data_IF_988270509325
#
_entry.id   IF_988270509325
#
_cell.length_a   1.000
_cell.length_b   1.000
_cell.length_c   1.000
_cell.angle_alpha   90.00
_cell.angle_beta   90.00
_cell.angle_gamma   90.00
#
_symmetry.space_group_name_H-M   'P 1'
#
loop_
_entity.id
_entity.type
_entity.pdbx_description
1 polymer ?
#
# COMPACT_ATOMS: atom_id res chain seq x y z
N UNK A 1 10.61 19.82 13.56
CA UNK A 1 11.57 19.13 12.75
C UNK A 1 11.28 19.22 11.01
N UNK A 2 12.54 19.29 10.59
CA UNK A 2 12.70 19.07 8.67
C UNK A 2 12.84 17.52 8.40
N UNK A 3 11.67 17.30 8.38
CA UNK A 3 11.58 15.80 7.26
C UNK A 3 11.60 15.57 6.03
N UNK A 4 12.98 15.51 5.54
CA UNK A 4 12.97 15.44 4.02
C UNK A 4 12.78 13.94 3.81
N UNK A 5 11.51 13.79 3.05
CA UNK A 5 11.13 12.31 2.55
C UNK A 5 11.32 12.05 0.94
N UNK A 6 12.18 11.79 0.57
CA UNK A 6 12.39 10.60 -0.85
C UNK A 6 11.63 9.37 -1.29
N UNK A 7 11.17 9.25 -2.32
CA UNK A 7 10.62 8.29 -2.85
C UNK A 7 10.41 8.26 -4.02
N UNK A 8 10.46 6.55 -4.66
CA UNK A 8 10.47 6.65 -5.98
C UNK A 8 9.15 5.58 -6.12
N UNK A 9 9.01 5.52 -7.46
CA UNK A 9 7.65 4.60 -7.77
C UNK A 9 6.25 5.03 -7.32
N UNK A 10 6.26 6.55 -7.32
CA UNK A 10 4.97 7.27 -7.07
C UNK A 10 4.09 7.18 -8.40
N UNK A 11 2.80 6.63 -8.28
CA UNK A 11 1.99 6.59 -9.26
C UNK A 11 1.74 7.90 -9.30
N UNK A 12 1.73 8.45 -10.49
CA UNK A 12 1.00 9.84 -10.76
C UNK A 12 -0.86 9.84 -10.40
N UNK A 13 -1.21 9.14 -10.94
CA UNK A 13 -2.92 9.19 -10.03
C UNK A 13 -3.33 8.48 -8.84
N UNK A 14 -2.85 7.21 -8.88
CA UNK A 14 -3.22 5.99 -7.87
C UNK A 14 -2.09 5.41 -7.07
N UNK A 15 -2.31 4.41 -6.12
CA UNK A 15 -1.32 4.06 -4.92
C UNK A 15 -1.45 4.24 -4.03
N UNK A 16 -1.29 2.92 -3.18
CA UNK A 16 -1.08 3.15 -1.89
C UNK A 16 0.30 3.59 -1.04
N UNK A 17 0.95 3.47 -2.21
CA UNK A 17 2.12 4.63 -1.55
C UNK A 17 1.97 6.09 -1.56
N UNK A 18 1.59 6.43 -2.94
CA UNK A 18 0.72 7.88 -2.84
C UNK A 18 0.23 8.48 -2.03
N UNK A 19 -1.17 7.59 -1.46
CA UNK A 19 -1.99 7.74 -0.01
C UNK A 19 -0.86 8.12 1.04
N UNK A 20 -0.30 7.04 1.61
CA UNK A 20 0.87 6.88 2.34
C UNK A 20 1.92 7.97 2.70
N UNK A 21 2.06 8.70 1.63
CA UNK A 21 3.02 9.77 1.45
C UNK A 21 2.05 10.73 2.12
N UNK A 22 1.15 11.08 1.29
CA UNK A 22 0.37 12.47 1.49
C UNK A 22 -0.21 12.10 2.99
N UNK A 23 -0.86 11.17 3.72
CA UNK A 23 -1.56 11.03 5.23
C UNK A 23 0.15 10.93 6.06
N UNK A 24 0.83 10.65 5.52
CA UNK A 24 1.82 10.51 6.40
C UNK A 24 2.25 12.47 6.98
N UNK A 25 2.64 12.92 5.50
CA UNK A 25 3.32 14.17 5.22
C UNK A 25 2.03 14.92 5.70
N UNK A 26 1.24 15.10 5.52
CA UNK A 26 -0.70 15.90 6.31
C UNK A 26 -0.21 15.74 7.77
N UNK A 27 0.23 14.44 8.42
CA UNK A 27 0.09 14.37 9.81
C UNK A 27 1.47 15.13 10.68
N UNK A 28 2.26 14.96 9.62
CA UNK A 28 3.47 15.71 10.42
C UNK A 28 3.45 17.26 10.59
N UNK A 29 2.93 17.85 9.47
CA UNK A 29 2.28 19.10 9.03
C UNK A 29 1.95 19.55 10.49
N UNK A 30 0.27 18.84 10.66
CA UNK A 30 -0.34 18.72 11.93
C UNK A 30 0.18 19.02 13.29
N UNK A 31 1.56 17.85 13.42
CA UNK A 31 2.19 17.79 14.22
C UNK A 31 3.00 18.86 14.79
N UNK A 32 3.13 20.14 13.72
CA UNK A 32 4.02 21.24 14.01
C UNK A 32 5.41 20.92 13.42
N UNK A 33 5.38 19.65 12.39
CA UNK A 33 7.05 19.66 12.01
C UNK A 33 7.25 19.88 9.77
N UNK A 34 7.95 20.38 9.62
CA UNK A 34 8.34 20.95 8.33
C UNK A 34 8.70 19.67 7.01
N UNK A 35 7.28 19.07 6.95
CA UNK A 35 7.77 17.79 5.62
C UNK A 35 7.97 18.44 4.43
N UNK A 36 8.75 17.66 3.88
CA UNK A 36 8.94 17.88 2.52
C UNK A 36 9.41 16.91 1.41
N UNK A 37 8.49 16.50 1.03
CA UNK A 37 8.56 15.09 -0.04
C UNK A 37 9.55 15.78 -1.49
N UNK A 38 10.04 14.76 -1.65
CA UNK A 38 11.06 14.79 -3.41
C UNK A 38 10.73 13.48 -4.16
N UNK A 39 10.22 13.67 -4.62
CA UNK A 39 9.54 12.56 -5.85
C UNK A 39 9.93 13.02 -7.41
N UNK A 40 9.77 11.97 -8.04
CA UNK A 40 10.24 12.04 -10.00
C UNK A 40 8.72 12.43 -10.42
N UNK A 41 9.09 13.08 -11.37
CA UNK A 41 8.01 13.53 -12.17
C UNK A 41 8.29 13.88 -13.56
N UNK A 42 7.03 14.36 -14.92
CA UNK A 42 7.69 14.07 -15.87
C UNK A 42 8.32 15.69 -15.97
N UNK A 43 8.31 16.33 -15.13
CA UNK A 43 8.92 18.14 -15.26
C UNK A 43 9.11 18.47 -13.83
N UNK A 44 10.36 19.44 -13.51
CA UNK A 44 10.31 19.71 -12.29
C UNK A 44 9.20 20.72 -12.01
N UNK A 45 8.78 20.51 -10.91
CA UNK A 45 8.38 21.25 -10.25
C UNK A 45 8.69 21.41 -8.59
N UNK A 46 8.23 22.58 -7.97
CA UNK A 46 8.06 22.92 -6.20
C UNK A 46 7.19 23.48 -6.00
N UNK A 47 6.31 22.70 -5.03
CA UNK A 47 4.96 23.21 -4.83
C UNK A 47 4.50 23.50 -2.72
N UNK A 48 3.63 24.30 -2.48
CA UNK A 48 2.86 23.99 -0.91
C UNK A 48 1.68 23.30 -1.29
N UNK A 49 1.54 22.32 -0.28
CA UNK A 49 0.30 21.18 -0.61
C UNK A 49 0.14 20.85 0.99
N UNK A 50 -1.22 20.41 0.98
CA UNK A 50 -1.64 19.63 2.29
C UNK A 50 -1.01 18.85 3.07
N UNK A 51 0.00 18.68 2.22
CA UNK A 51 0.86 17.56 3.16
C UNK A 51 2.48 17.94 3.12
N UNK A 52 2.49 19.12 3.28
CA UNK A 52 3.93 19.96 3.08
C UNK A 52 4.34 20.40 2.06
N UNK A 53 5.43 21.04 1.33
CA UNK A 53 6.59 21.20 0.45
C UNK A 53 6.77 19.91 -0.29
N UNK A 54 6.34 19.83 -1.50
CA UNK A 54 6.65 19.06 -2.69
C UNK A 54 7.62 18.99 -3.81
N UNK A 55 8.49 18.75 -3.97
CA UNK A 55 9.49 18.61 -4.84
C UNK A 55 9.73 17.99 -5.65
N UNK A 56 8.81 17.88 -7.15
CA UNK A 56 9.41 16.78 -7.79
C UNK A 56 10.30 16.94 -9.09
N UNK A 57 10.95 15.98 -9.21
CA UNK A 57 12.29 16.03 -10.28
C UNK A 57 12.33 15.19 -11.22
N UNK A 58 12.12 15.96 -12.20
CA UNK A 58 12.50 15.48 -13.82
C UNK A 58 12.83 13.89 -13.55
N UNK A 59 12.34 12.85 -14.01
CA UNK A 59 12.97 11.66 -14.06
C UNK A 59 12.79 10.69 -14.94
N UNK A 60 13.37 9.64 -15.27
CA UNK A 60 13.23 9.14 -16.88
C UNK A 60 11.89 7.56 -16.43
N UNK A 61 11.23 7.65 -17.28
CA UNK A 61 10.38 6.42 -16.87
C UNK A 61 10.78 5.09 -16.58
N UNK A 62 10.29 4.27 -15.65
CA UNK A 62 10.96 2.31 -15.63
C UNK A 62 10.04 1.68 -17.11
N UNK A 63 10.70 1.32 -17.67
CA UNK A 63 9.86 0.18 -18.69
C UNK A 63 9.42 -0.56 -18.36
N UNK A 64 7.74 -1.13 -18.95
CA UNK A 64 6.74 -2.04 -18.26
C UNK A 64 6.37 -2.21 -17.03
N UNK A 65 6.78 -0.56 -16.50
CA UNK A 65 6.26 -0.39 -14.91
C UNK A 65 5.01 0.46 -14.61
N UNK A 66 4.27 0.72 -16.64
CA UNK A 66 2.74 1.37 -16.65
C UNK A 66 3.31 2.86 -16.12
N UNK A 67 4.40 3.78 -16.03
CA UNK A 67 4.86 4.68 -15.78
C UNK A 67 5.59 5.34 -14.69
N UNK A 68 5.70 4.77 -14.05
CA UNK A 68 6.49 4.85 -12.97
C UNK A 68 7.86 5.36 -13.77
N UNK A 69 8.43 6.18 -12.28
CA UNK A 69 9.91 7.40 -12.56
C UNK A 69 10.68 7.34 -11.83
N UNK A 70 11.89 7.04 -11.72
CA UNK A 70 12.97 7.15 -10.82
C UNK A 70 13.48 8.29 -10.59
N UNK A 71 13.94 8.59 -9.27
CA UNK A 71 15.17 9.86 -8.98
C UNK A 71 16.34 9.27 -8.78
N UNK A 72 17.25 9.56 -10.15
CA UNK A 72 18.49 9.27 -10.28
C UNK A 72 20.05 10.05 -10.78
N UNK A 73 19.57 11.34 -10.59
CA UNK A 73 20.75 12.63 -10.75
C UNK A 73 20.92 12.68 -9.23
N UNK A 74 22.02 11.82 -8.52
CA UNK A 74 22.48 11.87 -7.25
C UNK A 74 23.06 13.21 -7.06
N UNK A 75 23.56 14.21 -7.87
CA UNK A 75 24.48 15.49 -7.74
C UNK A 75 23.11 16.82 -7.34
N UNK A 76 21.88 15.93 -7.74
CA UNK A 76 21.01 17.38 -7.93
C UNK A 76 20.38 17.47 -5.78
N UNK A 77 20.20 15.80 -5.76
CA UNK A 77 19.81 14.85 -4.73
C UNK A 77 20.30 15.44 -3.66
N UNK A 78 21.48 15.12 -3.94
CA UNK A 78 22.61 15.65 -2.94
C UNK A 78 22.80 17.24 -2.15
N UNK A 79 22.68 17.98 -3.94
CA UNK A 79 22.29 19.67 -3.67
C UNK A 79 21.05 20.14 -2.65
N UNK A 80 19.98 19.71 -3.28
CA UNK A 80 19.18 19.44 -2.35
C UNK A 80 19.04 19.38 -0.40
N UNK A 81 19.54 18.17 -0.76
CA UNK A 81 19.43 17.58 1.00
C UNK A 81 20.26 18.76 1.69
N UNK A 82 21.21 18.86 1.20
CA UNK A 82 22.18 19.80 1.53
C UNK A 82 21.76 21.44 2.03
N UNK A 83 21.03 22.33 0.96
CA UNK A 83 20.08 23.03 1.21
C UNK A 83 18.98 23.24 2.17
N UNK A 84 18.20 22.11 2.33
CA UNK A 84 16.93 21.77 2.84
C UNK A 84 17.36 21.73 4.27
N UNK A 85 19.14 20.67 4.81
CA UNK A 85 18.96 20.61 5.99
C UNK A 85 18.07 19.39 6.91
N UNK A 86 17.96 18.50 6.34
CA UNK A 86 17.05 17.86 7.39
C UNK A 86 17.50 17.53 8.39
N UNK A 87 16.80 17.46 9.55
CA UNK A 87 16.64 16.95 11.08
C UNK A 87 16.58 15.66 10.35
N UNK A 88 15.73 15.08 9.39
CA UNK A 88 15.18 13.79 9.62
C UNK A 88 14.93 13.25 7.91
N UNK A 89 15.89 12.28 7.38
CA UNK A 89 15.80 11.56 6.25
C UNK A 89 14.71 10.78 6.11
N UNK A 90 13.50 10.43 5.35
CA UNK A 90 13.15 9.19 5.14
C UNK A 90 12.87 8.75 3.93
N UNK A 91 13.11 7.53 4.11
CA UNK A 91 13.46 6.91 2.26
C UNK A 91 12.06 5.84 1.83
N UNK A 92 11.37 5.92 0.75
CA UNK A 92 10.69 4.80 0.42
C UNK A 92 11.09 4.04 -0.80
N UNK A 93 12.39 4.19 -1.01
CA UNK A 93 13.14 3.40 -1.58
C UNK A 93 14.42 2.37 -1.71
N UNK A 94 14.74 1.20 -1.37
CA UNK A 94 15.98 0.68 -0.78
C UNK A 94 17.06 0.51 -1.75
N UNK A 95 16.86 0.58 -3.28
CA UNK A 95 17.23 0.03 -4.75
C UNK A 95 18.08 1.29 -4.70
N UNK A 96 17.34 2.38 -5.70
CA UNK A 96 18.34 3.39 -6.15
C UNK A 96 18.21 4.47 -5.25
N UNK A 97 18.11 4.70 -4.17
CA UNK A 97 18.42 6.02 -2.96
C UNK A 97 19.05 5.11 -2.05
N UNK A 98 19.53 4.32 -1.65
CA UNK A 98 19.96 3.60 -0.69
C UNK A 98 21.57 4.23 -0.22
N UNK A 99 21.88 5.16 -1.43
CA UNK A 99 23.51 6.08 -0.80
C UNK A 99 22.93 6.98 -0.01
N UNK A 100 21.76 7.55 0.23
CA UNK A 100 20.92 8.50 0.84
C UNK A 100 21.41 8.07 2.09
N UNK A 101 21.51 6.83 2.63
CA UNK A 101 21.33 6.79 4.22
C UNK A 101 23.18 7.14 4.47
N UNK A 102 24.15 6.86 3.48
CA UNK A 102 25.46 6.97 3.90
C UNK A 102 25.52 8.71 3.57
N UNK A 103 24.71 9.34 2.68
CA UNK A 103 24.83 10.55 3.21
C UNK A 103 24.47 11.15 4.40
N UNK A 104 23.08 10.88 4.69
CA UNK A 104 22.54 10.86 6.25
C UNK A 104 23.63 11.17 7.18
N UNK A 105 24.22 9.37 7.48
CA UNK A 105 24.99 9.40 8.70
C UNK A 105 26.65 10.61 8.68
N UNK A 106 26.51 10.97 7.26
CA UNK A 106 27.89 11.53 7.07
C UNK A 106 27.75 13.25 7.30
N UNK A 107 26.47 13.53 7.67
CA UNK A 107 26.34 14.76 7.91
C UNK A 107 25.46 15.11 9.33
N UNK A 108 25.56 13.71 10.37
CA UNK A 108 24.87 13.94 11.27
C UNK A 108 23.04 13.54 11.14
N UNK A 109 22.52 13.45 10.21
CA UNK A 109 20.97 13.24 10.03
C UNK A 109 20.34 11.98 10.34
N UNK A 110 19.22 11.76 10.98
CA UNK A 110 19.11 10.61 10.91
C UNK A 110 18.46 9.84 9.82
N UNK A 111 18.44 8.72 9.63
CA UNK A 111 18.62 8.37 8.42
C UNK A 111 17.22 7.01 8.86
N UNK A 112 15.60 6.99 8.06
CA UNK A 112 14.87 5.94 7.85
C UNK A 112 14.70 5.70 7.06
N UNK A 113 14.44 4.45 6.46
CA UNK A 113 13.97 3.82 5.68
C UNK A 113 12.55 2.58 5.50
N UNK A 114 11.79 3.17 5.02
CA UNK A 114 10.36 2.46 4.95
C UNK A 114 10.14 1.26 3.85
N UNK A 115 10.02 0.42 4.39
CA UNK A 115 10.00 -0.80 3.21
C UNK A 115 8.38 -0.92 2.89
N UNK A 116 8.16 -0.53 1.49
CA UNK A 116 6.54 -0.91 1.17
C UNK A 116 6.84 -1.92 0.39
N UNK A 117 7.62 -2.43 -0.08
CA UNK A 117 7.72 -3.36 -1.19
C UNK A 117 8.41 -4.68 -0.40
N UNK A 118 7.87 -5.55 -1.13
CA UNK A 118 9.00 -6.84 -0.58
C UNK A 118 9.84 -6.98 -2.43
N UNK A 119 11.36 -7.23 -1.83
CA UNK A 119 12.49 -7.34 -3.09
C UNK A 119 12.38 -9.06 -3.43
N UNK A 120 12.18 -9.75 -2.52
CA UNK A 120 11.84 -11.50 -2.38
C UNK A 120 10.62 -11.58 -4.02
N UNK A 121 9.98 -10.90 -3.59
CA UNK A 121 8.81 -10.71 -4.64
C UNK A 121 8.91 -10.32 -5.52
N UNK A 122 9.50 -9.30 -5.90
CA UNK A 122 9.71 -8.26 -7.29
C UNK A 122 11.07 -8.80 -7.44
N UNK A 123 12.01 -9.32 -7.14
CA UNK A 123 13.30 -10.18 -7.87
C UNK A 123 12.70 -11.73 -8.16
N UNK A 124 12.04 -12.51 -7.84
CA UNK A 124 11.12 -13.34 -7.45
C UNK A 124 10.37 -13.22 -9.05
N UNK A 125 9.86 -11.81 -9.62
CA UNK A 125 8.78 -12.19 -10.64
C UNK A 125 9.99 -11.79 -12.20
N UNK A 126 11.21 -11.81 -12.08
CA UNK A 126 12.20 -11.44 -12.83
C UNK A 126 13.12 -12.72 -13.15
N UNK A 127 13.49 -13.08 -11.94
CA UNK A 127 14.00 -14.49 -11.76
C UNK A 127 12.99 -15.58 -11.66
N UNK A 128 12.89 -16.45 -12.42
CA UNK A 128 12.61 -17.89 -12.47
C UNK A 128 12.72 -18.76 -11.20
N UNK A 129 14.05 -18.28 -10.37
CA UNK A 129 14.54 -19.47 -9.47
C UNK A 129 14.56 -18.42 -8.29
N UNK A 130 13.89 -19.31 -7.27
CA UNK A 130 13.26 -18.50 -6.07
C UNK A 130 14.43 -18.76 -5.00
N UNK A 131 15.64 -19.35 -5.13
CA UNK A 131 16.82 -19.69 -4.32
C UNK A 131 17.48 -18.49 -4.72
N UNK A 132 17.92 -17.99 -5.81
CA UNK A 132 18.74 -17.07 -5.86
C UNK A 132 18.35 -15.55 -6.08
N UNK A 133 17.20 -15.29 -6.24
CA UNK A 133 15.95 -14.07 -6.17
C UNK A 133 16.43 -13.93 -4.26
N UNK A 134 15.97 -15.16 -3.21
CA UNK A 134 16.10 -14.90 -2.16
C UNK A 134 17.59 -14.39 -1.65
N UNK A 135 18.33 -15.06 -2.31
CA UNK A 135 19.82 -14.65 -1.94
C UNK A 135 20.09 -13.20 -1.98
N UNK A 136 20.06 -12.90 -3.46
CA UNK A 136 20.13 -11.20 -3.71
C UNK A 136 19.01 -10.27 -2.64
N UNK A 137 17.97 -10.72 -2.55
CA UNK A 137 17.22 -10.09 -1.88
C UNK A 137 17.99 -9.74 -0.05
N UNK A 138 18.49 -10.90 0.10
CA UNK A 138 19.13 -10.92 1.38
C UNK A 138 20.10 -10.15 1.27
N UNK A 139 21.18 -9.89 0.59
CA UNK A 139 22.20 -9.48 0.36
C UNK A 139 22.17 -7.79 0.08
N UNK A 140 20.93 -7.12 -0.86
CA UNK A 140 20.60 -6.02 -0.62
C UNK A 140 20.03 -5.75 0.46
N UNK A 141 19.00 -6.81 1.26
CA UNK A 141 18.44 -5.88 2.69
C UNK A 141 19.72 -5.91 3.59
N UNK A 142 20.57 -6.50 3.84
CA UNK A 142 21.76 -6.50 4.52
C UNK A 142 22.76 -5.18 4.48
N UNK A 143 22.81 -4.83 2.92
CA UNK A 143 23.22 -3.52 2.59
C UNK A 143 22.16 -2.22 3.07
N UNK A 144 21.31 -2.21 2.93
CA UNK A 144 20.05 -1.23 3.18
C UNK A 144 20.10 -1.48 4.72
N UNK A 145 20.11 -2.21 6.17
CA UNK A 145 19.85 -2.59 7.02
C UNK A 145 21.53 -1.27 7.83
N UNK A 146 22.45 -1.74 7.39
CA UNK A 146 23.65 -1.42 7.05
C UNK A 146 23.31 0.48 7.00
N UNK A 147 22.54 0.91 5.90
CA UNK A 147 22.66 1.94 5.12
C UNK A 147 22.24 3.21 6.43
N UNK A 148 20.80 2.29 7.06
CA UNK A 148 20.18 3.40 8.14
C UNK A 148 19.88 3.39 9.39
N UNK A 149 19.43 4.33 9.99
CA UNK A 149 19.57 4.15 11.73
C UNK A 149 17.90 3.24 12.02
N UNK A 150 17.44 3.24 11.00
CA UNK A 150 15.85 2.44 11.34
C UNK A 150 15.35 1.92 10.40
N UNK A 151 14.84 0.78 9.91
CA UNK A 151 13.88 0.53 9.11
C UNK A 151 12.68 0.52 9.63
N UNK A 152 11.64 1.06 9.07
CA UNK A 152 9.71 0.88 9.45
C UNK A 152 9.29 -0.06 8.35
N UNK A 153 8.84 -1.29 9.10
CA UNK A 153 8.00 -2.15 8.61
C UNK A 153 6.54 -2.22 8.85
N UNK A 154 5.53 -1.81 7.86
CA UNK A 154 4.22 -1.65 8.02
C UNK A 154 3.24 -3.07 8.59
N UNK A 155 3.94 -4.45 8.50
CA UNK A 155 3.29 -5.37 8.81
C UNK A 155 4.89 -6.76 9.03
N UNK A 156 4.55 -7.17 9.79
CA UNK A 156 5.53 -8.39 10.14
C UNK A 156 5.71 -9.25 9.17
N UNK A 157 4.86 -9.66 8.08
CA UNK A 157 5.20 -9.72 7.15
C UNK A 157 6.64 -9.28 6.33
N UNK A 158 6.31 -7.83 6.26
CA UNK A 158 7.18 -7.27 5.62
C UNK A 158 8.90 -6.99 6.43
N UNK A 159 8.57 -7.06 8.19
CA UNK A 159 9.63 -7.10 8.58
C UNK A 159 10.48 -8.47 8.55
N UNK A 160 9.65 -9.62 8.10
CA UNK A 160 10.45 -11.06 8.22
C UNK A 160 11.20 -11.02 7.28
N UNK A 161 11.82 -10.52 6.19
CA UNK A 161 12.67 -10.24 4.92
C UNK A 161 14.04 -9.51 5.99
N UNK A 162 13.35 -8.94 6.89
CA UNK A 162 15.12 -8.63 7.60
C UNK A 162 15.24 -9.47 9.29
N UNK A 163 13.72 -9.37 9.57
CA UNK A 163 14.33 -10.62 10.39
C UNK A 163 15.26 -11.94 10.39
N UNK A 164 14.96 -12.42 8.71
CA UNK A 164 15.66 -13.33 8.25
C UNK A 164 16.96 -13.42 8.30
N UNK A 165 17.91 -11.89 8.34
CA UNK A 165 19.26 -11.38 7.66
C UNK A 165 19.80 -10.89 9.45
N UNK A 166 18.92 -11.12 10.15
CA UNK A 166 19.57 -10.80 11.47
C UNK A 166 19.51 -9.33 11.75
N UNK A 167 18.88 -8.21 10.93
CA UNK A 167 18.41 -7.06 11.28
C UNK A 167 18.29 -6.30 12.96
N UNK A 168 18.68 -5.58 13.32
CA UNK A 168 18.42 -4.94 14.76
C UNK A 168 17.86 -3.79 15.19
N UNK A 169 17.67 -3.13 13.69
CA UNK A 169 17.13 -1.79 13.66
C UNK A 169 15.63 -1.82 13.04
N UNK A 170 14.72 -2.53 13.29
CA UNK A 170 13.55 -2.62 12.93
C UNK A 170 12.65 -1.58 13.86
N UNK A 171 11.84 -1.03 13.08
CA UNK A 171 10.46 -0.89 13.85
C UNK A 171 9.25 -1.02 13.00
N UNK A 172 8.25 -1.29 14.09
CA UNK A 172 7.05 -1.99 12.92
C UNK A 172 6.28 -0.60 13.35
N UNK A 173 5.50 0.14 12.48
CA UNK A 173 4.82 0.98 12.58
C UNK A 173 3.43 0.86 11.53
N UNK A 174 2.03 0.52 11.37
CA UNK A 174 0.97 0.08 10.44
C UNK A 174 1.12 1.42 9.94
N UNK A 175 0.62 1.31 8.61
CA UNK A 175 -0.37 2.46 7.99
C UNK A 175 -1.37 2.78 8.36
N UNK A 176 -2.14 3.60 8.14
CA UNK A 176 -3.48 4.09 8.62
C UNK A 176 -5.14 4.39 7.33
N UNK A 177 -6.17 4.08 7.88
CA UNK A 177 -7.15 4.44 7.18
C UNK A 177 -7.92 5.85 7.31
N UNK A 178 -8.40 6.50 6.40
CA UNK A 178 -9.13 7.57 6.71
C UNK A 178 -10.60 6.92 6.99
N UNK A 179 -11.15 6.76 8.49
CA UNK A 179 -11.88 6.14 8.98
C UNK A 179 -13.67 7.44 9.27
N UNK A 180 -12.76 8.63 8.93
CA UNK A 180 -14.09 9.50 8.47
C UNK A 180 -15.09 9.76 7.09
N UNK A 181 -14.12 9.36 5.74
CA UNK A 181 -14.11 9.46 4.39
C UNK A 181 -14.30 7.61 4.17
N UNK A 182 -14.15 6.67 4.51
CA UNK A 182 -14.14 5.48 4.25
C UNK A 182 -15.16 4.78 5.66
N UNK A 183 -16.52 4.79 5.75
CA UNK A 183 -17.24 4.78 7.02
C UNK A 183 -18.57 3.60 6.26
N UNK A 184 -18.53 2.60 7.63
CA UNK A 184 -19.86 2.24 6.72
C UNK A 184 -21.09 2.79 5.91
N UNK A 185 -21.96 2.07 5.68
CA UNK A 185 -23.09 3.21 4.46
C UNK A 185 -24.60 2.03 4.90
N UNK A 186 -24.98 2.07 4.57
CA UNK A 186 -26.78 1.35 4.55
C UNK A 186 -26.67 0.38 3.61
N UNK A 187 -26.62 -1.06 3.34
CA UNK A 187 -26.92 -1.67 2.28
C UNK A 187 -27.89 -1.34 1.47
N UNK A 188 -27.59 -1.35 -0.05
CA UNK A 188 -28.97 -1.04 -0.84
C UNK A 188 -29.43 -2.39 -1.09
N UNK A 189 -30.96 -2.64 -0.93
CA UNK A 189 -31.12 -3.67 -1.27
C UNK A 189 -31.01 -4.30 -2.69
N UNK A 190 -30.54 -5.51 -2.96
CA UNK A 190 -30.11 -6.00 -4.23
C UNK A 190 -30.54 -6.83 -4.54
N UNK A 191 -30.44 -7.83 -5.58
CA UNK A 191 -30.21 -9.29 -6.44
C UNK A 191 -28.80 -9.71 -6.40
N UNK A 192 -28.97 -10.71 -5.53
CA UNK A 192 -27.44 -12.09 -5.50
C UNK A 192 -26.07 -10.79 -4.93
N UNK A 193 -24.82 -11.56 -4.79
CA UNK A 193 -23.74 -10.92 -4.21
C UNK A 193 -23.14 -9.90 -4.87
N UNK A 194 -22.56 -8.80 -4.25
CA UNK A 194 -21.98 -8.29 -4.85
C UNK A 194 -20.72 -7.92 -4.68
N UNK A 195 -19.77 -8.71 -5.38
CA UNK A 195 -18.07 -8.40 -4.93
C UNK A 195 -17.39 -7.13 -5.88
N UNK A 196 -16.29 -6.52 -4.96
CA UNK A 196 -15.70 -5.26 -5.19
C UNK A 196 -14.10 -5.87 -5.57
N UNK A 197 -13.36 -5.84 -7.04
CA UNK A 197 -11.99 -6.25 -7.04
C UNK A 197 -11.31 -4.24 -6.75
N UNK A 198 -10.98 -3.83 -6.15
CA UNK A 198 -10.27 -2.51 -5.54
C UNK A 198 -8.20 -2.97 -6.26
N UNK A 199 -8.07 -2.25 -7.19
CA UNK A 199 -6.71 -2.07 -7.05
C UNK A 199 -6.26 -1.87 -8.77
N UNK A 200 -4.52 -1.99 -8.34
CA UNK A 200 -4.41 -1.98 -10.19
C UNK A 200 -4.14 -3.21 -11.07
N UNK A 201 -4.32 -3.02 -12.07
CA UNK A 201 -4.85 -4.23 -12.82
C UNK A 201 -3.56 -4.48 -13.46
N UNK A 202 -2.52 -4.98 -12.97
CA UNK A 202 -1.31 -5.42 -12.87
C UNK A 202 -0.68 -6.61 -12.74
N UNK A 203 0.26 -7.56 -13.18
CA UNK A 203 0.34 -8.59 -12.97
C UNK A 203 0.94 -9.15 -11.52
N UNK A 204 1.77 -7.95 -10.88
CA UNK A 204 1.91 -8.53 -9.51
C UNK A 204 0.41 -8.34 -7.94
N UNK A 205 -0.31 -8.16 -8.74
CA UNK A 205 -1.51 -7.97 -8.56
C UNK A 205 -2.61 -8.95 -8.38
N UNK A 206 -1.81 -9.82 -9.68
CA UNK A 206 -2.82 -10.90 -10.54
C UNK A 206 -4.17 -10.71 -10.07
N UNK A 207 -5.05 -9.81 -10.45
CA UNK A 207 -6.25 -9.59 -10.91
C UNK A 207 -7.35 -10.52 -11.61
N UNK A 208 -6.86 -11.50 -12.28
CA UNK A 208 -7.36 -11.98 -12.81
C UNK A 208 -7.61 -13.44 -11.77
N UNK A 209 -7.05 -13.69 -10.66
CA UNK A 209 -7.90 -14.36 -9.63
C UNK A 209 -9.25 -14.21 -9.57
N UNK A 210 -9.44 -12.49 -9.10
CA UNK A 210 -10.85 -12.13 -8.89
C UNK A 210 -11.97 -12.50 -10.14
N UNK A 211 -11.63 -12.54 -11.02
CA UNK A 211 -12.84 -13.55 -12.53
C UNK A 211 -12.56 -14.73 -12.07
N UNK A 212 -11.16 -15.53 -12.06
CA UNK A 212 -11.80 -16.73 -11.61
C UNK A 212 -12.68 -17.22 -10.15
N UNK A 213 -12.02 -16.46 -9.19
CA UNK A 213 -13.27 -16.42 -8.51
C UNK A 213 -14.78 -15.78 -8.39
N UNK A 214 -15.08 -15.26 -9.18
CA UNK A 214 -16.46 -15.33 -9.69
C UNK A 214 -17.10 -16.46 -10.67
N UNK A 215 -15.91 -16.97 -11.56
CA UNK A 215 -16.22 -18.43 -12.29
C UNK A 215 -16.46 -19.13 -11.12
N UNK A 216 -16.12 -19.43 -10.92
CA UNK A 216 -16.01 -20.56 -9.61
C UNK A 216 -17.53 -20.07 -8.41
N UNK A 217 -17.68 -19.25 -8.09
CA UNK A 217 -19.01 -18.95 -7.71
C UNK A 217 -20.03 -19.05 -8.31
N UNK A 218 -20.35 -18.64 -9.31
CA UNK A 218 -21.50 -18.95 -10.41
C UNK A 218 -21.85 -20.50 -10.48
N UNK A 219 -20.63 -20.90 -11.01
CA UNK A 219 -20.29 -22.44 -11.36
C UNK A 219 -21.16 -23.01 -10.41
N UNK A 220 -21.19 -22.65 -8.60
CA UNK A 220 -21.79 -22.96 -7.75
C UNK A 220 -22.97 -22.98 -7.94
N UNK A 221 -23.85 -21.62 -8.40
CA UNK A 221 -24.93 -21.61 -8.66
C UNK A 221 -25.11 -20.26 -7.44
N UNK A 222 -24.23 -19.74 -7.45
CA UNK A 222 -24.06 -18.42 -6.38
C UNK A 222 -24.61 -17.19 -7.48
N UNK A 223 -25.28 -16.42 -7.49
CA UNK A 223 -25.76 -15.21 -8.29
C UNK A 223 -24.81 -14.18 -7.60
N UNK A 224 -23.80 -14.13 -8.36
CA UNK A 224 -22.77 -12.93 -7.94
C UNK A 224 -22.31 -12.23 -9.13
N UNK A 225 -22.24 -10.99 -8.99
CA UNK A 225 -21.62 -10.18 -10.41
C UNK A 225 -20.67 -9.31 -9.32
N UNK A 226 -19.41 -8.53 -10.49
CA UNK A 226 -18.25 -7.89 -9.85
C UNK A 226 -18.09 -6.52 -10.14
N UNK A 227 -18.00 -5.55 -9.32
CA UNK A 227 -17.34 -4.41 -10.26
C UNK A 227 -15.43 -4.52 -9.64
N UNK A 228 -14.92 -4.09 -10.96
CA UNK A 228 -13.48 -3.47 -11.03
C UNK A 228 -13.33 -2.05 -11.29
N UNK A 229 -13.09 -1.60 -9.62
CA UNK A 229 -12.22 -0.50 -9.54
C UNK A 229 -11.22 -0.47 -9.77
N UNK A 230 -10.25 0.06 -11.33
CA UNK A 230 -8.64 0.36 -10.99
C UNK A 230 -8.54 -0.05 -12.18
N UNK A 231 -7.37 0.46 -12.65
CA UNK A 231 -6.78 0.43 -14.27
C UNK A 231 -5.46 0.06 -14.37
N UNK A 232 -4.91 -0.40 -15.72
CA UNK A 232 -3.42 -1.18 -15.65
C UNK A 232 -3.23 -1.77 -17.16
N UNK A 233 -2.03 -2.43 -17.03
CA UNK A 233 -1.85 -3.02 -18.52
C UNK A 233 -2.44 -4.34 -18.58
N UNK A 234 -3.28 -4.68 -17.97
CA UNK A 234 -3.76 -5.91 -17.78
C UNK A 234 -5.46 -5.74 -18.04
N UNK A 235 -5.89 -4.39 -18.31
CA UNK A 235 -7.40 -4.23 -18.02
C UNK A 235 -8.34 -5.19 -19.30
N UNK A 236 -7.82 -4.64 -21.23
CA UNK A 236 -8.49 -5.34 -21.86
C UNK A 236 -7.96 -6.84 -22.10
N UNK A 237 -7.19 -7.64 -21.60
CA UNK A 237 -7.26 -9.00 -20.98
C UNK A 237 -8.48 -9.24 -20.30
N UNK A 238 -8.16 -8.72 -18.98
CA UNK A 238 -9.35 -9.12 -18.30
C UNK A 238 -11.01 -8.69 -18.95
N UNK A 239 -10.76 -7.89 -19.37
CA UNK A 239 -12.46 -7.31 -20.16
C UNK A 239 -12.51 -8.22 -21.23
N UNK A 240 -11.77 -8.88 -22.28
CA UNK A 240 -12.23 -10.45 -23.01
C UNK A 240 -12.29 -11.34 -22.54
N UNK A 241 -11.62 -11.56 -21.18
CA UNK A 241 -12.04 -12.56 -20.46
C UNK A 241 -12.90 -12.39 -19.91
N UNK A 242 -13.63 -12.55 -18.76
CA UNK A 242 -15.02 -11.81 -18.75
C UNK A 242 -15.89 -11.86 -19.44
N UNK A 243 -16.09 -11.18 -21.16
CA UNK A 243 -16.74 -11.39 -21.90
C UNK A 243 -16.91 -12.87 -22.76
N UNK A 244 -15.49 -13.37 -22.55
CA UNK A 244 -15.58 -14.78 -23.15
C UNK A 244 -16.35 -16.05 -22.11
N UNK A 245 -15.88 -15.81 -21.05
CA UNK A 245 -16.64 -16.86 -20.08
C UNK A 245 -18.21 -16.17 -19.69
N UNK A 246 -18.95 -15.35 -20.21
CA UNK A 246 -20.01 -14.68 -20.36
C UNK A 246 -20.41 -14.42 -18.71
N UNK A 247 -18.81 -13.58 -17.81
CA UNK A 247 -19.38 -13.06 -16.59
C UNK A 247 -19.59 -11.75 -16.00
N UNK A 248 -20.59 -11.76 -15.60
CA UNK A 248 -21.15 -10.40 -14.93
C UNK A 248 -19.80 -9.33 -14.68
N UNK A 249 -19.43 -8.79 -15.02
CA UNK A 249 -18.24 -7.84 -14.39
C UNK A 249 -18.20 -6.30 -15.14
N UNK A 250 -18.81 -5.58 -14.08
CA UNK A 250 -18.62 -3.82 -14.57
C UNK A 250 -16.92 -3.53 -13.97
N UNK A 251 -16.28 -3.06 -15.55
CA UNK A 251 -14.97 -2.21 -15.24
C UNK A 251 -15.03 -0.50 -15.16
N UNK A 252 -15.00 -0.52 -13.91
CA UNK A 252 -15.18 1.11 -13.59
C UNK A 252 -14.22 1.99 -13.82
N UNK A 253 -13.01 1.40 -14.34
CA UNK A 253 -11.62 2.26 -14.05
C UNK A 253 -11.16 2.37 -13.02
N UNK A 254 -10.41 3.70 -13.03
CA UNK A 254 -9.77 4.29 -12.28
C UNK A 254 -11.10 5.76 -11.24
N UNK A 255 -11.40 5.18 -10.49
CA UNK A 255 -11.96 6.43 -9.64
C UNK A 255 -11.24 7.20 -8.71
N UNK A 256 -11.30 8.54 -8.90
CA UNK A 256 -10.46 9.68 -8.68
C UNK A 256 -11.10 10.04 -7.08
N UNK A 257 -12.52 10.05 -7.30
CA UNK A 257 -13.25 10.33 -5.74
C UNK A 257 -13.17 9.28 -4.80
N UNK A 258 -12.19 9.61 -3.82
CA UNK A 258 -12.42 9.06 -2.24
C UNK A 258 -13.63 8.78 -1.96
N UNK A 259 -15.11 9.33 -2.06
CA UNK A 259 -16.08 9.62 -1.55
C UNK A 259 -17.17 8.54 -2.46
N UNK A 260 -16.59 8.66 -3.82
CA UNK A 260 -17.38 7.52 -4.82
C UNK A 260 -16.54 6.02 -4.49
N UNK A 261 -15.12 5.95 -4.39
CA UNK A 261 -14.86 4.58 -3.41
C UNK A 261 -15.30 4.07 -2.74
N UNK A 262 -15.77 4.83 -1.81
CA UNK A 262 -16.09 4.57 -0.30
C UNK A 262 -17.56 4.01 -0.46
N UNK A 263 -18.44 4.63 -1.51
CA UNK A 263 -19.77 4.11 -1.58
C UNK A 263 -19.88 2.93 -2.73
N UNK A 264 -18.54 2.70 -3.77
CA UNK A 264 -18.83 1.57 -3.98
C UNK A 264 -18.26 0.61 -3.16
N UNK A 265 -16.88 0.36 -2.53
CA UNK A 265 -16.60 -0.57 -1.26
C UNK A 265 -17.70 -0.84 -0.05
N UNK A 266 -18.27 0.30 0.24
CA UNK A 266 -19.22 -0.12 1.27
C UNK A 266 -20.69 -0.59 0.63
N UNK A 267 -21.09 -0.56 -0.38
CA UNK A 267 -21.89 -1.42 -0.76
C UNK A 267 -21.35 -2.28 -1.41
N UNK A 268 -20.17 -2.98 -1.30
CA UNK A 268 -20.42 -4.61 -1.55
C UNK A 268 -20.45 -5.28 -0.38
N UNK A 269 -20.84 -7.15 -1.46
CA UNK A 269 -20.56 -7.84 0.10
C UNK A 269 -19.49 -8.30 0.47
N UNK A 270 -18.16 -8.56 -0.40
CA UNK A 270 -17.04 -8.63 -0.18
C UNK A 270 -16.28 -7.85 -1.14
N UNK A 271 -15.11 -7.75 -0.42
CA UNK A 271 -13.60 -7.33 -1.02
C UNK A 271 -12.90 -8.10 -1.50
N UNK A 272 -12.34 -8.28 -2.83
CA UNK A 272 -11.19 -9.16 -3.12
C UNK A 272 -10.10 -8.38 -3.45
N UNK A 273 -8.89 -9.02 -2.55
CA UNK A 273 -7.52 -8.66 -2.76
C UNK A 273 -6.53 -9.66 -2.94
N UNK A 274 -6.62 -10.27 -4.41
CA UNK A 274 -6.00 -11.55 -5.00
C UNK A 274 -4.68 -10.99 -4.81
N UNK A 275 -4.17 -9.96 -4.97
CA UNK A 275 -2.59 -10.09 -4.81
C UNK A 275 -1.51 -10.53 -3.96
N UNK A 276 -0.87 -11.62 -4.45
CA UNK A 276 0.44 -11.92 -3.37
C UNK A 276 1.76 -11.52 -3.13
N UNK A 277 1.62 -10.08 -3.81
CA UNK A 277 2.64 -9.27 -3.36
C UNK A 277 2.80 -7.87 -2.29
N UNK A 278 1.52 -7.58 -1.77
CA UNK A 278 1.30 -6.93 -0.84
C UNK A 278 2.00 -6.56 0.53
N UNK A 279 2.14 -5.75 0.87
CA UNK A 279 2.72 -5.28 1.97
C UNK A 279 2.29 -5.08 2.74
N UNK A 280 1.11 -3.87 2.57
CA UNK A 280 0.38 -3.46 3.57
C UNK A 280 -1.47 -3.30 3.22
N UNK A 281 -1.60 -3.65 1.75
CA UNK A 281 -2.97 -3.67 1.24
C UNK A 281 -4.23 -2.28 1.37
N UNK A 282 -3.73 -0.78 1.22
CA UNK A 282 -4.60 0.18 1.88
C UNK A 282 -6.22 -0.11 0.85
N UNK A 283 -6.07 -0.81 0.01
CA UNK A 283 -7.59 -0.72 -0.74
C UNK A 283 -8.44 -1.98 0.45
N UNK A 284 -8.18 -3.00 0.74
CA UNK A 284 -7.92 -4.04 1.82
C UNK A 284 -9.05 -3.23 2.88
N UNK A 285 -8.01 -1.92 3.54
CA UNK A 285 -8.39 -1.50 4.63
C UNK A 285 -8.96 -0.82 4.66
N UNK A 286 -9.41 -0.19 3.38
CA UNK A 286 -10.46 1.31 2.83
C UNK A 286 -11.85 0.03 2.94
N UNK A 287 -12.06 -0.98 2.10
CA UNK A 287 -12.82 -2.33 2.42
C UNK A 287 -13.29 -2.22 3.94
N UNK A 288 -12.57 -2.84 4.58
CA UNK A 288 -13.14 -2.78 5.91
C UNK A 288 -13.63 -1.49 6.87
N UNK A 289 -13.00 -0.48 6.49
CA UNK A 289 -13.27 0.58 6.97
C UNK A 289 -14.53 1.18 6.50
N UNK A 290 -15.09 0.66 4.96
CA UNK A 290 -16.42 0.33 4.95
C UNK A 290 -17.42 -0.34 5.21
N UNK A 291 -17.25 -1.19 6.18
CA UNK A 291 -17.83 -2.55 6.98
C UNK A 291 -17.71 -3.37 5.70
N UNK A 292 -16.98 -3.36 5.25
CA UNK A 292 -17.08 -4.46 4.16
C UNK A 292 -16.02 -5.60 4.59
N UNK A 293 -16.00 -6.87 4.62
CA UNK A 293 -15.58 -7.93 4.61
C UNK A 293 -14.78 -8.18 3.34
N UNK A 294 -13.23 -8.49 3.60
CA UNK A 294 -12.23 -8.61 2.70
C UNK A 294 -11.85 -9.71 2.45
N UNK A 295 -11.73 -11.08 1.56
CA UNK A 295 -11.12 -11.70 0.70
C UNK A 295 -10.06 -11.98 0.22
N UNK A 296 -8.54 -12.51 0.87
CA UNK A 296 -7.45 -12.10 0.74
C UNK A 296 -6.48 -12.87 0.24
N UNK A 297 -5.68 -12.96 -0.51
CA UNK A 297 -4.02 -14.02 -0.64
C UNK A 297 -3.78 -14.07 0.31
N UNK A 298 -3.45 -15.20 0.96
CA UNK A 298 -3.00 -15.62 2.37
C UNK A 298 -1.48 -15.60 2.02
N UNK A 299 -0.64 -15.29 0.66
CA UNK A 299 0.65 -15.38 0.16
C UNK A 299 1.28 -13.96 0.30
N UNK A 300 0.46 -13.25 0.99
CA UNK A 300 0.99 -11.59 1.19
C UNK A 300 0.82 -11.44 2.83
N UNK A 301 0.91 -10.08 3.10
CA UNK A 301 0.84 -9.49 4.59
C UNK A 301 -0.75 -8.77 4.80
N UNK A 302 -1.41 -9.33 3.71
CA UNK A 302 -2.55 -9.06 3.76
C UNK A 302 -3.98 -9.80 5.34
N UNK A 303 -3.40 -11.22 5.79
CA UNK A 303 -3.93 -12.23 6.12
C UNK A 303 -3.62 -11.36 8.10
N UNK A 304 -2.73 -10.48 8.19
CA UNK A 304 -2.29 -9.81 8.98
C UNK A 304 -3.40 -8.45 9.36
N UNK A 305 -3.23 -7.79 7.93
CA UNK A 305 -4.67 -6.90 8.33
C UNK A 305 -6.01 -6.89 8.23
N UNK A 306 -5.96 -7.98 7.57
CA UNK A 306 -7.75 -8.31 7.71
C UNK A 306 -7.63 -8.84 8.99
N UNK A 307 -7.20 -10.26 9.36
CA UNK A 307 -7.30 -10.84 10.56
C UNK A 307 -8.59 -11.57 10.30
N UNK A 308 -9.63 -11.81 11.29
CA UNK A 308 -10.79 -12.42 11.64
C UNK A 308 -11.87 -11.57 10.85
N UNK A 309 -11.74 -10.10 10.58
CA UNK A 309 -12.85 -9.34 9.63
C UNK A 309 -12.91 -9.94 7.96
N UNK A 310 -12.44 -10.69 8.16
CA UNK A 310 -12.49 -11.44 6.54
C UNK A 310 -12.20 -13.01 6.56
N UNK A 311 -11.33 -12.99 5.19
CA UNK A 311 -10.72 -14.60 5.16
C UNK A 311 -9.43 -14.68 4.39
N UNK A 312 -8.82 -15.54 4.19
CA UNK A 312 -7.42 -15.52 3.96
C UNK A 312 -7.06 -16.58 2.68
N UNK A 313 -7.31 -17.17 1.56
CA UNK A 313 -7.15 -17.72 1.09
C UNK A 313 -5.75 -18.31 0.18
N UNK A 314 -5.14 -19.17 0.02
CA UNK A 314 -4.04 -19.51 -0.77
C UNK A 314 -4.49 -19.98 -2.19
N UNK A 315 -3.58 -19.77 -3.49
CA UNK A 315 -3.89 -20.05 -4.67
C UNK A 315 -4.61 -19.05 -5.58
N UNK A 316 -4.96 -19.98 -6.50
CA UNK A 316 -5.61 -18.92 -8.07
C UNK A 316 -7.22 -18.39 -7.64
N UNK A 317 -7.97 -19.29 -6.78
CA UNK A 317 -8.73 -19.07 -6.02
C UNK A 317 -9.71 -18.90 -5.17
N UNK A 318 -10.06 -17.70 -4.67
CA UNK A 318 -10.55 -17.18 -3.80
C UNK A 318 -11.95 -17.50 -2.96
N UNK A 319 -13.10 -18.39 -3.83
CA UNK A 319 -13.72 -18.78 -3.44
C UNK A 319 -14.58 -19.59 -2.19
N UNK A 320 -13.84 -20.11 -1.79
CA UNK A 320 -14.04 -20.63 -0.17
C UNK A 320 -13.82 -19.63 0.63
N UNK A 321 -13.11 -18.58 0.39
CA UNK A 321 -13.02 -17.95 1.35
C UNK A 321 -14.14 -16.69 1.23
N UNK A 322 -14.67 -16.78 0.19
CA UNK A 322 -15.93 -15.77 -0.10
C UNK A 322 -17.39 -16.74 0.48
N UNK A 323 -17.03 -17.82 0.23
CA UNK A 323 -18.32 -18.53 0.72
C UNK A 323 -18.41 -18.40 2.85
N UNK A 324 -16.93 -18.53 2.91
CA UNK A 324 -16.64 -18.70 4.97
C UNK A 324 -17.20 -17.38 5.23
N UNK A 325 -16.93 -16.37 4.33
CA UNK A 325 -16.88 -14.86 4.59
C UNK A 325 -18.87 -14.67 4.78
N UNK A 326 -19.20 -14.94 3.97
CA UNK A 326 -20.93 -14.95 3.40
C UNK A 326 -22.12 -15.99 4.09
N UNK A 327 -21.29 -17.08 4.61
CA UNK A 327 -22.08 -17.53 5.37
C UNK A 327 -22.24 -17.09 7.08
N UNK A 328 -21.48 -15.81 7.41
CA UNK A 328 -21.87 -15.14 8.19
C UNK A 328 -23.09 -14.31 8.51
N UNK A 329 -23.62 -14.22 9.42
CA UNK A 329 -24.58 -13.11 9.55
C UNK A 329 -24.08 -11.27 9.48
N UNK A 330 -24.70 -10.93 7.90
CA UNK A 330 -24.31 -9.30 7.34
C UNK A 330 -24.06 -8.72 8.51
N UNK A 331 -24.94 -8.20 9.91
CA UNK A 331 -23.99 -7.52 10.60
C UNK A 331 -23.34 -7.82 11.47
N UNK A 332 -23.08 -9.11 11.44
CA UNK A 332 -21.79 -9.50 12.45
C UNK A 332 -20.39 -9.48 11.31
N UNK A 333 -20.53 -10.20 10.27
CA UNK A 333 -19.19 -9.68 9.31
C UNK A 333 -19.44 -8.08 9.22
N UNK A 334 -19.40 -7.02 8.91
CA UNK A 334 -20.04 -5.63 9.12
C UNK A 334 -19.25 -5.08 9.88
N UNK A 335 -19.85 -5.64 10.75
CA UNK A 335 -19.26 -4.78 12.43
C UNK A 335 -17.99 -5.17 12.46
N UNK A 336 -17.63 -6.72 12.52
CA UNK A 336 -16.34 -6.75 12.47
C UNK A 336 -15.20 -6.70 11.56
N UNK A 337 -15.58 -5.82 10.39
CA UNK A 337 -14.67 -5.59 9.13
C UNK A 337 -14.55 -3.97 9.50
N UNK A 338 -15.15 -2.89 10.32
CA UNK A 338 -15.10 -1.96 10.64
C UNK A 338 -14.39 -1.91 11.72
N UNK A 339 -14.41 -2.60 12.84
CA UNK A 339 -13.99 -2.59 14.12
C UNK A 339 -12.37 -3.37 13.87
N UNK A 340 -11.77 -4.07 12.63
CA UNK A 340 -10.84 -4.36 12.99
C UNK A 340 -10.12 -3.12 11.82
N UNK A 341 -10.76 -2.43 11.64
CA UNK A 341 -10.16 -0.95 10.57
C UNK A 341 -9.79 0.01 11.33
N UNK A 342 -10.87 0.53 12.38
CA UNK A 342 -10.74 1.27 13.12
C UNK A 342 -9.26 1.17 14.45
N UNK A 343 -8.93 -0.10 14.48
CA UNK A 343 -7.28 -0.26 14.93
C UNK A 343 -5.79 0.32 14.30
N UNK A 344 -6.56 0.39 12.72
CA UNK A 344 -5.47 1.46 11.99
C UNK A 344 -5.74 3.01 11.54
N UNK A 345 -5.91 3.64 12.53
CA UNK A 345 -6.52 5.15 12.51
C UNK A 345 -5.05 5.97 12.06
N UNK A 346 -5.11 6.72 11.22
CA UNK A 346 -3.70 7.93 10.59
C UNK A 346 -3.14 8.54 11.76
N UNK A 347 -3.49 9.00 12.62
CA UNK A 347 -3.47 9.38 13.97
C UNK A 347 -1.91 8.61 14.53
N UNK A 348 -2.27 6.87 14.89
CA UNK A 348 -1.55 6.14 15.39
C UNK A 348 -0.43 6.08 14.78
N UNK A 349 -0.59 5.97 13.19
CA UNK A 349 0.34 6.18 12.46
C UNK A 349 1.46 6.72 12.49
N UNK A 350 1.29 8.15 11.98
CA UNK A 350 1.69 9.52 11.91
C UNK A 350 2.89 9.51 13.45
N UNK A 351 2.09 8.89 14.68
CA UNK A 351 2.58 8.66 15.87
C UNK A 351 3.81 7.65 15.79
N UNK A 352 3.48 6.32 15.32
CA UNK A 352 4.69 5.86 15.09
C UNK A 352 5.54 6.32 14.48
N UNK A 353 5.62 6.74 13.10
CA UNK A 353 6.50 7.16 12.21
C UNK A 353 7.53 8.34 13.16
N UNK A 354 6.47 9.69 13.82
CA UNK A 354 7.69 10.72 14.37
C UNK A 354 8.23 10.17 15.27
N UNK A 355 8.01 8.95 16.06
CA UNK A 355 9.01 8.37 17.46
C UNK A 355 10.06 8.04 16.15
N UNK A 356 9.51 7.31 14.91
CA UNK A 356 11.32 6.65 14.69
C UNK A 356 12.07 7.92 13.75
N UNK A 357 11.40 8.88 13.86
CA UNK A 357 12.11 10.23 13.33
C UNK A 357 12.78 11.02 14.31
N UNK A 358 12.85 10.36 15.61
CA UNK A 358 13.12 11.08 17.19
C UNK A 358 12.71 12.24 17.33
N UNK A 359 11.40 12.43 17.41
CA UNK A 359 9.92 13.51 17.44
C UNK A 359 9.71 13.22 18.88
N UNK A 360 10.08 14.00 20.04
CA UNK A 360 9.59 13.71 21.28
C UNK A 360 8.14 13.92 21.38
N UNK A 361 7.25 13.48 21.92
CA UNK A 361 6.20 13.12 22.06
C UNK A 361 5.83 14.57 22.94
N UNK A 362 5.20 15.46 22.05
CA UNK A 362 4.32 16.92 23.19
C UNK A 362 3.76 15.97 23.77
N UNK A 363 4.16 15.61 25.17
CA UNK A 363 3.10 15.38 25.95
C UNK A 363 2.42 16.54 26.44
N UNK A 364 1.14 16.95 26.35
CA UNK A 364 -0.05 17.88 26.54
C UNK A 364 0.41 17.89 28.31
N UNK A 365 1.22 18.84 28.65
CA UNK A 365 1.22 19.64 29.92
C UNK A 365 -0.27 19.93 29.67
N UNK A 366 -1.43 19.17 30.15
CA UNK A 366 -2.67 20.12 30.78
C UNK A 366 -2.80 20.37 32.13
N UNK A 367 -2.21 21.25 32.77
CA UNK A 367 -2.11 21.64 34.32
C UNK A 367 -4.07 22.57 34.24
#
# INVERSE_FOLDING_TARGET
>A
MRIVRLANFVAPRSGGLRTALRELGAGYLAAGHEPVLIIPGDRDADEQTGQGRVITLRGPRVPCTGGYRVLLRRRRITRLLTELRPDSLEVSDRSTLRWTGRWARRHGVRAVMVSHESLAALIGMALPWPGPARILADRLNRATSRAYDRIVCTTGWAAAEFERIGARNLTRAPLGVDLDTFRPRRPQARDGVLLVHCGRLSPEKKPQRSLTTLASLRAEGLRARMVVAGDGPLRDRLERRAAAEGLPVTFAGFLAGRAELAALLGSADVVLAPGPAETFGLAALEGLACGTPVVASAESALPEVVGDAGASVAGEDLSAGVRAVLARPEAARRAAARARAERFGWAAAVRAFLVVHGARSAERTSA
#
